data_IF_708506469641
#
_entry.id   IF_708506469641
#
_cell.length_a   1.000
_cell.length_b   1.000
_cell.length_c   1.000
_cell.angle_alpha   90.00
_cell.angle_beta   90.00
_cell.angle_gamma   90.00
#
_symmetry.space_group_name_H-M   'P 1'
#
loop_
_entity.id
_entity.type
_entity.pdbx_description
1 polymer ?
#
# COMPACT_ATOMS: atom_id res chain seq x y z
N UNK A 1 7.71 -16.28 17.15
CA UNK A 1 8.46 -15.13 15.94
C UNK A 1 7.10 -14.93 15.62
N UNK A 2 6.71 -13.90 15.22
CA UNK A 2 5.28 -13.82 14.80
C UNK A 2 5.45 -14.37 13.09
N UNK A 3 4.52 -14.98 12.63
CA UNK A 3 4.87 -15.16 11.53
C UNK A 3 4.91 -14.12 11.15
N UNK A 4 5.20 -14.17 9.05
CA UNK A 4 5.19 -13.00 8.07
C UNK A 4 3.61 -13.91 7.26
N UNK A 5 2.79 -12.94 7.01
CA UNK A 5 2.12 -13.66 5.78
C UNK A 5 1.64 -12.59 4.70
N UNK A 6 2.73 -13.00 3.62
CA UNK A 6 2.39 -11.95 2.25
C UNK A 6 1.32 -12.02 1.13
N UNK A 7 0.59 -11.65 0.93
CA UNK A 7 -0.84 -11.03 0.09
C UNK A 7 -0.28 -10.08 -0.74
N UNK A 8 -0.56 -10.99 -2.21
CA UNK A 8 -0.40 -10.17 -3.42
C UNK A 8 -2.34 -9.68 -3.95
N UNK A 9 -2.39 -8.92 -4.31
CA UNK A 9 -3.54 -8.16 -4.73
C UNK A 9 -3.35 -8.47 -6.84
N UNK A 10 -3.94 -8.02 -7.09
CA UNK A 10 -4.58 -8.37 -8.62
C UNK A 10 -3.00 -7.38 -9.49
N UNK A 11 -2.97 -6.14 -9.03
CA UNK A 11 -2.53 -4.96 -9.78
C UNK A 11 -0.74 -5.46 -10.51
N UNK A 12 -0.49 -6.03 -9.46
CA UNK A 12 1.50 -6.42 -9.89
C UNK A 12 1.72 -7.79 -8.99
N UNK A 13 0.91 -8.85 -9.63
CA UNK A 13 1.61 -10.76 -8.85
C UNK A 13 3.13 -10.79 -8.70
N UNK A 14 3.76 -10.18 -10.06
CA UNK A 14 4.76 -10.87 -10.61
C UNK A 14 5.89 -9.90 -9.34
N UNK A 15 5.88 -8.78 -9.24
CA UNK A 15 6.33 -7.64 -8.12
C UNK A 15 6.06 -8.29 -6.79
N UNK A 16 4.83 -8.66 -6.49
CA UNK A 16 4.82 -9.68 -4.76
C UNK A 16 5.31 -10.73 -5.07
N UNK A 17 5.45 -11.81 -6.16
CA UNK A 17 6.29 -12.72 -5.67
C UNK A 17 7.72 -12.55 -5.87
N UNK A 18 8.43 -11.71 -6.37
CA UNK A 18 9.83 -11.38 -6.65
C UNK A 18 10.14 -10.46 -5.15
N UNK A 19 9.06 -9.97 -4.37
CA UNK A 19 9.22 -9.45 -2.66
C UNK A 19 9.59 -11.14 -1.85
N UNK A 20 8.84 -11.83 -2.09
CA UNK A 20 8.34 -12.97 -1.52
C UNK A 20 9.79 -13.78 -1.47
N UNK A 21 10.30 -14.05 -2.87
CA UNK A 21 11.22 -14.63 -2.89
C UNK A 21 12.36 -14.52 -2.69
N UNK A 22 12.79 -12.89 -2.06
CA UNK A 22 13.76 -12.09 -2.17
C UNK A 22 13.43 -12.36 -0.07
N UNK A 23 12.71 -12.51 0.40
CA UNK A 23 12.04 -12.64 2.03
C UNK A 23 12.54 -13.70 2.09
N UNK A 24 12.31 -14.89 1.13
CA UNK A 24 12.03 -16.20 1.31
C UNK A 24 10.66 -16.97 2.02
N UNK A 25 9.97 -16.09 1.85
CA UNK A 25 7.97 -16.53 1.73
C UNK A 25 7.51 -17.02 0.88
N UNK A 26 6.60 -17.48 0.98
CA UNK A 26 5.70 -18.11 0.08
C UNK A 26 4.27 -17.21 0.00
N UNK A 27 3.79 -16.69 -1.33
CA UNK A 27 2.52 -15.82 -1.09
C UNK A 27 1.14 -16.68 -0.98
N UNK A 28 0.62 -16.24 0.18
CA UNK A 28 -0.61 -16.50 0.72
C UNK A 28 -1.56 -16.26 0.05
N UNK A 29 -2.28 -17.27 -0.17
CA UNK A 29 -3.71 -17.59 -0.88
C UNK A 29 -4.86 -17.02 -1.17
N UNK A 30 -5.12 -15.98 -2.15
CA UNK A 30 -5.88 -15.09 -2.55
C UNK A 30 -6.73 -15.66 -3.12
N UNK A 31 -7.97 -15.58 -2.96
CA UNK A 31 -9.10 -15.88 -4.53
C UNK A 31 -9.98 -14.46 -4.73
N UNK A 32 -8.89 -13.97 -5.88
CA UNK A 32 -10.12 -12.30 -6.14
C UNK A 32 -10.85 -12.88 -7.40
N UNK A 33 -12.13 -12.36 -7.32
CA UNK A 33 -13.16 -12.56 -8.67
C UNK A 33 -13.77 -11.31 -8.72
N UNK A 34 -14.50 -10.98 -9.32
CA UNK A 34 -14.98 -9.91 -9.84
C UNK A 34 -16.39 -10.80 -10.18
N UNK A 35 -17.48 -10.40 -9.50
CA UNK A 35 -18.65 -10.41 -9.94
C UNK A 35 -19.49 -10.24 -11.49
N UNK A 36 -20.34 -10.64 -11.71
CA UNK A 36 -21.87 -9.88 -13.06
C UNK A 36 -21.63 -8.83 -13.30
N UNK A 37 -22.20 -8.17 -11.67
CA UNK A 37 -22.22 -6.68 -11.93
C UNK A 37 -20.59 -6.06 -11.64
N UNK A 38 -19.22 -5.99 -11.90
CA UNK A 38 -18.35 -5.72 -11.66
C UNK A 38 -18.25 -5.51 -10.22
N UNK A 39 -18.51 -6.00 -9.13
CA UNK A 39 -18.11 -5.78 -7.79
C UNK A 39 -17.00 -6.81 -7.65
N UNK A 40 -15.94 -6.12 -6.94
CA UNK A 40 -14.74 -6.71 -6.60
C UNK A 40 -14.97 -7.83 -5.05
N UNK A 41 -14.89 -9.46 -5.48
CA UNK A 41 -14.73 -10.42 -4.29
C UNK A 41 -13.84 -10.66 -3.73
N UNK A 42 -13.16 -10.55 -2.29
CA UNK A 42 -11.65 -11.23 -2.16
C UNK A 42 -12.63 -12.16 -1.03
N UNK A 43 -11.53 -13.21 -0.96
CA UNK A 43 -11.26 -14.04 -0.10
C UNK A 43 -10.03 -14.54 0.51
N UNK A 44 -9.59 -14.59 1.67
CA UNK A 44 -8.32 -14.89 2.03
C UNK A 44 -8.54 -16.82 2.15
N UNK A 45 -7.78 -17.40 1.69
CA UNK A 45 -7.31 -19.01 1.58
C UNK A 45 -7.18 -19.67 3.10
N UNK A 46 -6.44 -18.78 3.58
CA UNK A 46 -5.51 -18.92 4.61
C UNK A 46 -5.68 -18.35 5.90
N UNK A 47 -5.83 -19.12 7.11
CA UNK A 47 -5.32 -17.98 8.77
C UNK A 47 -4.52 -17.49 8.79
N UNK A 48 -5.16 -16.27 8.94
CA UNK A 48 -4.43 -15.24 9.06
C UNK A 48 -4.54 -14.80 10.69
N UNK A 49 -4.94 -15.51 11.50
CA UNK A 49 -5.45 -14.97 13.25
C UNK A 49 -3.80 -15.01 13.83
N UNK A 50 -3.71 -13.74 14.70
CA UNK A 50 -2.41 -13.15 15.29
C UNK A 50 -1.24 -13.03 13.74
N UNK A 51 -1.40 -13.36 12.95
CA UNK A 51 -0.31 -12.96 12.18
C UNK A 51 0.07 -11.74 11.85
N UNK A 52 1.50 -11.29 11.59
CA UNK A 52 1.56 -9.94 10.95
C UNK A 52 1.75 -10.06 8.96
N UNK A 53 0.47 -9.11 8.71
CA UNK A 53 0.12 -9.25 7.82
C UNK A 53 0.72 -7.82 6.56
N UNK A 54 1.01 -8.29 5.17
CA UNK A 54 1.52 -7.86 4.61
C UNK A 54 0.80 -7.75 3.00
N UNK A 55 0.22 -6.58 2.97
CA UNK A 55 -0.35 -6.89 1.49
C UNK A 55 0.34 -5.80 0.69
N UNK A 56 0.71 -6.14 -0.58
CA UNK A 56 1.00 -5.51 -1.86
C UNK A 56 -0.17 -5.68 -2.87
N UNK A 57 -0.20 -4.61 -3.02
CA UNK A 57 -1.06 -3.72 -4.01
C UNK A 57 -0.88 -1.98 -4.56
N UNK A 58 -0.67 -2.31 -6.09
CA UNK A 58 -0.30 -0.86 -6.88
C UNK A 58 -1.39 -0.33 -7.15
N UNK A 59 -1.49 1.09 -7.27
CA UNK A 59 -2.41 1.49 -8.06
C UNK A 59 -2.16 2.02 -9.42
N UNK A 60 -1.49 1.00 -10.43
CA UNK A 60 -1.25 0.88 -11.74
C UNK A 60 -3.02 0.51 -12.67
N UNK A 61 -2.71 1.54 -13.57
CA UNK A 61 -4.14 0.60 -14.12
C UNK A 61 -5.45 1.21 -14.16
N UNK A 62 -6.20 0.19 -13.70
CA UNK A 62 -7.87 0.40 -12.93
C UNK A 62 -7.31 0.91 -11.31
N UNK A 63 -7.04 2.39 -10.99
CA UNK A 63 -6.83 2.85 -10.03
C UNK A 63 -7.99 2.77 -8.41
N UNK A 64 -9.06 2.33 -9.03
CA UNK A 64 -10.37 2.17 -8.41
C UNK A 64 -10.68 1.12 -8.22
N UNK A 65 -10.37 0.08 -8.92
CA UNK A 65 -10.42 -1.44 -8.69
C UNK A 65 -9.43 -1.89 -8.01
N UNK A 66 -7.93 -1.28 -8.10
CA UNK A 66 -6.98 -2.38 -7.40
C UNK A 66 -7.24 -2.03 -5.49
N UNK A 67 -7.62 -0.08 -5.91
CA UNK A 67 -8.08 0.42 -4.21
C UNK A 67 -8.96 0.02 -3.53
N UNK A 68 -10.32 -0.50 -4.19
CA UNK A 68 -11.27 -1.26 -3.79
C UNK A 68 -11.00 -2.65 -3.09
N UNK A 69 -10.23 -3.28 -4.06
CA UNK A 69 -9.86 -4.52 -3.54
C UNK A 69 -8.50 -4.63 -2.31
N UNK A 70 -7.84 -3.54 -2.56
CA UNK A 70 -6.89 -3.48 -1.62
C UNK A 70 -7.99 -3.27 0.14
N UNK A 71 -9.08 -1.89 -0.04
CA UNK A 71 -9.68 -2.00 1.33
C UNK A 71 -10.44 -3.14 1.36
N UNK A 72 -11.14 -4.12 0.75
CA UNK A 72 -11.62 -5.48 1.04
C UNK A 72 -10.44 -6.30 1.60
N UNK A 73 -9.34 -6.59 1.32
CA UNK A 73 -8.81 -7.48 1.79
C UNK A 73 -8.00 -6.90 3.19
N UNK A 74 -7.89 -5.47 3.42
CA UNK A 74 -7.26 -5.09 4.26
C UNK A 74 -8.46 -5.89 5.77
N UNK A 75 -9.89 -5.26 5.11
CA UNK A 75 -11.36 -5.30 6.21
C UNK A 75 -11.09 -6.98 6.57
N UNK A 76 -10.94 -8.16 5.12
CA UNK A 76 -10.98 -9.14 5.75
C UNK A 76 -9.69 -9.95 6.32
N UNK A 77 -8.68 -9.04 6.55
CA UNK A 77 -7.79 -9.47 7.55
C UNK A 77 -7.95 -9.14 8.66
N UNK A 78 -8.60 -8.02 8.73
CA UNK A 78 -8.94 -7.33 9.91
C UNK A 78 -9.93 -7.86 10.82
N UNK A 79 -10.87 -8.33 10.21
CA UNK A 79 -12.20 -9.33 10.75
C UNK A 79 -12.01 -10.59 10.83
N UNK A 80 -10.64 -11.36 10.35
CA UNK A 80 -9.91 -12.54 10.46
C UNK A 80 -9.57 -12.22 12.03
N UNK A 81 -8.69 -11.04 12.11
CA UNK A 81 -8.26 -11.37 14.14
C UNK A 81 -6.74 -11.43 13.51
N UNK A 82 -6.20 -10.76 12.78
CA UNK A 82 -4.49 -10.64 11.97
C UNK A 82 -4.17 -9.81 13.32
N UNK A 83 -2.65 -10.27 13.99
CA UNK A 83 -2.92 -8.92 14.88
C UNK A 83 -1.90 -7.42 14.15
N UNK A 84 -1.38 -7.55 12.92
CA UNK A 84 -1.12 -6.23 12.19
C UNK A 84 -1.29 -6.51 10.43
N UNK A 85 -2.02 -5.22 10.16
CA UNK A 85 -2.00 -5.01 8.70
C UNK A 85 -1.29 -4.10 8.29
N UNK A 86 -0.13 -4.56 7.26
CA UNK A 86 0.72 -3.47 6.67
C UNK A 86 0.32 -3.69 5.41
N UNK A 87 0.05 -2.24 4.26
CA UNK A 87 -0.29 -2.00 3.71
C UNK A 87 1.19 -1.59 2.70
N UNK A 88 1.28 -2.18 1.62
CA UNK A 88 2.28 -1.98 1.01
C UNK A 88 2.10 -1.61 -1.01
N UNK A 89 2.17 -0.05 -0.67
CA UNK A 89 1.43 0.39 -1.85
C UNK A 89 2.49 1.21 -2.45
N UNK A 90 2.97 0.50 -3.23
CA UNK A 90 4.11 1.20 -4.35
C UNK A 90 4.12 2.91 -4.91
N UNK A 91 2.77 2.89 -5.76
CA UNK A 91 2.91 3.51 -6.49
C UNK A 91 1.08 3.63 -5.36
N UNK A 92 1.18 5.01 -5.22
CA UNK A 92 -0.02 5.56 -3.98
C UNK A 92 -1.14 5.95 -4.78
N UNK A 93 -2.26 5.58 -4.64
CA UNK A 93 -3.55 6.32 -5.84
C UNK A 93 -3.96 7.88 -5.31
N UNK A 94 -4.17 8.42 -6.31
CA UNK A 94 -4.74 9.71 -6.14
C UNK A 94 -3.56 10.74 -5.63
N UNK A 95 -2.12 10.23 -5.68
CA UNK A 95 -1.01 11.43 -5.10
C UNK A 95 -0.62 12.55 -5.32
N UNK A 96 -1.21 12.69 -7.05
CA UNK A 96 -1.51 13.67 -7.65
C UNK A 96 -2.68 15.23 -7.12
N UNK A 97 -3.40 14.72 -6.19
CA UNK A 97 -4.28 14.84 -6.16
C UNK A 97 -4.13 15.49 -4.06
N UNK A 98 -3.12 15.97 -3.49
CA UNK A 98 -3.10 16.47 -2.47
C UNK A 98 -2.78 17.61 -1.91
N UNK A 99 -2.95 18.41 -3.02
CA UNK A 99 -3.15 20.15 -2.63
C UNK A 99 -4.45 20.84 -3.35
N UNK A 100 -4.88 21.90 -2.36
CA UNK A 100 -6.01 22.15 -2.65
C UNK A 100 -5.61 24.12 -3.89
N UNK A 101 -6.18 22.98 -5.25
CA UNK A 101 -5.55 23.72 -5.95
C UNK A 101 -6.84 24.83 -6.68
N UNK A 102 -8.03 24.92 -5.98
CA UNK A 102 -8.85 25.03 -6.25
C UNK A 102 -10.08 25.57 -4.71
N UNK A 103 -11.17 26.40 -4.75
CA UNK A 103 -11.24 26.52 -3.58
C UNK A 103 -12.15 25.35 -2.80
N UNK A 104 -12.83 24.55 -3.89
CA UNK A 104 -13.59 23.72 -3.93
C UNK A 104 -13.27 22.16 -4.49
N UNK A 105 -12.13 22.44 -4.42
CA UNK A 105 -11.45 21.21 -4.84
C UNK A 105 -11.29 20.18 -3.49
N UNK A 106 -11.98 19.11 -4.12
CA UNK A 106 -11.66 17.60 -2.87
C UNK A 106 -9.52 17.64 -3.21
N UNK A 107 -9.43 16.82 -1.65
CA UNK A 107 -8.05 16.45 -1.55
C UNK A 107 -8.68 14.87 -1.36
N UNK A 108 -8.08 14.27 -2.68
CA UNK A 108 -8.46 13.02 -2.69
C UNK A 108 -7.43 11.83 -2.24
N UNK A 109 -6.39 12.13 -2.41
CA UNK A 109 -5.24 11.47 -1.35
C UNK A 109 -5.63 11.18 0.18
N UNK A 110 -6.33 12.70 1.00
CA UNK A 110 -6.46 12.59 1.97
C UNK A 110 -7.83 11.29 2.32
N UNK A 111 -9.04 11.91 1.60
CA UNK A 111 -9.95 10.50 1.55
C UNK A 111 -9.76 9.34 1.41
N UNK A 112 -8.41 9.09 0.38
CA UNK A 112 -7.78 7.47 0.00
C UNK A 112 -7.27 7.05 1.26
N UNK A 113 -5.88 7.79 2.12
CA UNK A 113 -5.09 7.79 3.56
C UNK A 113 -6.38 7.43 4.62
N UNK A 114 -7.50 8.21 4.45
CA UNK A 114 -8.56 8.12 5.72
C UNK A 114 -9.17 6.82 5.20
N UNK A 115 -9.95 6.72 4.50
CA UNK A 115 -10.56 4.87 3.84
C UNK A 115 -9.30 3.61 4.50
N UNK A 116 -7.98 3.77 4.15
CA UNK A 116 -7.16 2.72 4.76
C UNK A 116 -6.75 2.87 6.17
N UNK A 117 -6.84 3.67 6.40
CA UNK A 117 -7.06 4.08 8.08
C UNK A 117 -8.43 3.31 8.94
N UNK A 118 -9.90 3.64 8.07
CA UNK A 118 -10.99 3.46 8.07
C UNK A 118 -10.98 1.69 8.47
N UNK A 119 -10.41 1.23 7.01
CA UNK A 119 -10.31 -0.13 6.49
C UNK A 119 -9.91 -1.08 7.63
N UNK A 120 -8.67 -0.74 8.32
CA UNK A 120 -8.23 -1.13 9.45
C UNK A 120 -6.24 -1.59 9.29
N UNK A 121 -5.77 -0.58 8.31
CA UNK A 121 -4.16 -0.58 7.58
C UNK A 121 -3.51 0.51 9.19
N UNK A 122 -2.76 -0.52 9.98
CA UNK A 122 -1.72 -0.67 11.07
C UNK A 122 -1.02 0.77 10.28
N UNK A 123 -0.38 -0.14 9.28
CA UNK A 123 1.00 0.86 8.55
C UNK A 123 0.87 0.82 6.98
N UNK A 124 1.49 1.86 6.46
CA UNK A 124 1.23 1.96 4.73
C UNK A 124 2.70 1.92 4.58
N UNK A 125 3.11 1.39 3.51
CA UNK A 125 4.42 1.45 3.10
C UNK A 125 4.09 1.96 1.44
N UNK A 126 4.72 3.14 1.21
CA UNK A 126 5.47 3.58 -0.41
C UNK A 126 6.48 3.84 -0.73
N UNK A 127 6.62 4.00 -1.81
CA UNK A 127 7.83 4.17 -2.55
C UNK A 127 8.01 5.45 -3.07
N UNK A 128 7.11 5.65 -3.96
CA UNK A 128 7.04 7.11 -5.06
C UNK A 128 5.49 7.92 -4.54
N UNK A 129 5.91 8.80 -3.25
CA UNK A 129 5.05 10.27 -3.61
C UNK A 129 5.57 11.02 -4.61
N UNK A 130 4.75 11.29 -5.84
CA UNK A 130 5.26 11.88 -6.17
C UNK A 130 5.31 13.70 -5.94
N UNK A 131 6.55 13.92 -5.34
CA UNK A 131 6.65 15.05 -4.14
C UNK A 131 8.00 15.34 -4.96
N UNK A 132 8.28 15.95 -5.76
CA UNK A 132 9.74 16.63 -5.89
C UNK A 132 9.94 17.88 -5.72
N UNK A 133 8.94 17.85 -4.08
CA UNK A 133 8.70 18.95 -3.46
C UNK A 133 8.00 18.72 -1.91
N UNK A 134 8.81 18.16 -1.28
CA UNK A 134 8.70 18.02 0.35
C UNK A 134 10.42 18.19 0.95
N UNK A 135 11.23 19.54 -0.12
CA UNK A 135 12.35 19.99 0.30
C UNK A 135 12.42 21.62 0.37
N UNK A 136 11.79 21.97 2.01
CA UNK A 136 12.22 23.50 1.89
C UNK A 136 10.91 24.06 1.62
N UNK A 137 9.90 24.33 3.12
CA UNK A 137 9.02 25.69 3.88
C UNK A 137 8.75 25.23 4.94
N UNK A 138 9.29 25.91 5.88
CA UNK A 138 8.47 26.11 7.43
C UNK A 138 6.99 26.48 7.10
N UNK A 139 5.97 26.31 7.29
CA UNK A 139 5.14 26.55 8.09
C UNK A 139 3.78 25.69 8.87
N UNK A 140 3.19 26.18 10.14
CA UNK A 140 3.07 25.01 11.04
C UNK A 140 1.34 25.29 10.66
N UNK A 141 1.05 23.62 10.00
CA UNK A 141 -0.15 23.38 9.98
C UNK A 141 -0.31 21.91 9.50
N UNK A 142 0.12 21.10 8.95
CA UNK A 142 0.52 20.66 7.74
C UNK A 142 1.21 18.88 8.75
N UNK A 143 1.32 18.87 10.12
CA UNK A 143 1.93 18.16 11.30
C UNK A 143 1.48 16.19 10.93
N UNK A 144 0.35 16.30 11.10
CA UNK A 144 -0.57 14.77 10.92
C UNK A 144 -0.26 13.98 9.86
N UNK A 145 -0.11 14.70 8.90
CA UNK A 145 -0.18 13.24 7.61
C UNK A 145 1.55 13.31 7.49
N UNK A 146 2.14 14.42 7.71
CA UNK A 146 3.74 14.15 7.29
C UNK A 146 4.09 13.25 8.31
N UNK A 147 3.32 13.22 9.71
CA UNK A 147 4.25 12.26 10.16
C UNK A 147 3.48 10.79 9.97
N UNK A 148 2.63 10.67 9.29
CA UNK A 148 2.19 9.59 8.97
C UNK A 148 3.14 8.65 7.86
N UNK A 149 2.82 10.12 6.95
CA UNK A 149 4.00 9.41 5.60
C UNK A 149 5.37 9.28 5.53
N UNK A 150 5.96 10.01 6.90
CA UNK A 150 7.61 9.94 7.15
C UNK A 150 7.68 8.53 7.95
N UNK A 151 6.51 7.84 8.92
CA UNK A 151 7.05 6.91 9.57
C UNK A 151 6.77 6.08 8.60
N UNK A 152 6.05 5.86 7.77
CA UNK A 152 5.85 4.71 6.64
C UNK A 152 7.25 4.82 5.69
N UNK A 153 8.13 5.73 5.51
CA UNK A 153 9.54 5.47 4.90
C UNK A 153 10.29 5.02 6.04
N UNK A 154 10.13 5.07 7.49
CA UNK A 154 11.25 4.86 8.18
C UNK A 154 11.50 2.97 8.42
N UNK A 155 10.25 2.66 8.07
CA UNK A 155 9.97 1.24 7.74
C UNK A 155 10.88 0.51 7.34
N UNK A 156 10.35 1.37 5.87
CA UNK A 156 10.99 0.53 5.01
C UNK A 156 12.62 0.65 4.89
N UNK A 157 13.43 2.03 5.87
CA UNK A 157 14.81 2.21 5.48
C UNK A 157 15.19 0.47 6.98
N UNK A 158 13.88 0.34 8.24
CA UNK A 158 14.62 -0.65 9.23
C UNK A 158 14.47 -2.18 8.20
N UNK A 159 13.07 -2.61 6.77
CA UNK A 159 13.69 -3.56 6.37
C UNK A 159 14.63 -3.50 5.23
N UNK A 160 15.44 -2.46 4.83
CA UNK A 160 16.44 -1.92 4.07
C UNK A 160 17.74 -2.53 4.78
N UNK A 161 17.91 -2.35 6.69
CA UNK A 161 18.68 -2.76 7.31
C UNK A 161 18.94 -4.58 7.61
N UNK A 162 17.89 -5.02 6.35
CA UNK A 162 18.28 -6.80 5.69
C UNK A 162 19.30 -5.97 4.46
N UNK A 163 20.72 -7.08 4.75
CA UNK A 163 21.78 -6.67 4.16
C UNK A 163 21.51 -7.04 2.32
N UNK A 164 20.16 -7.56 1.89
CA UNK A 164 19.82 -8.21 0.35
C UNK A 164 18.75 -8.15 -0.25
N UNK A 165 18.25 -6.40 0.01
CA UNK A 165 17.79 -5.46 -0.25
C UNK A 165 18.02 -4.71 -1.36
N UNK A 166 18.90 -4.71 -2.30
CA UNK A 166 18.81 -3.49 -3.14
C UNK A 166 17.86 -3.45 -4.53
N UNK A 167 16.90 -2.76 -4.51
CA UNK A 167 15.76 -2.01 -5.62
C UNK A 167 16.91 -1.22 -6.36
N UNK A 168 17.28 -1.83 -7.59
CA UNK A 168 17.90 -0.46 -8.85
C UNK A 168 16.72 0.42 -8.27
N UNK A 169 17.16 1.82 -8.53
CA UNK A 169 16.59 2.81 -9.18
C UNK A 169 16.29 2.84 -10.42
N UNK A 170 15.00 3.03 -11.16
CA UNK A 170 14.25 3.14 -12.48
C UNK A 170 15.20 4.68 -12.70
N UNK A 171 16.26 4.37 -13.85
CA UNK A 171 16.17 5.48 -15.01
C UNK A 171 14.79 5.91 -15.37
N UNK A 172 14.82 6.65 -15.35
CA UNK A 172 13.77 7.52 -15.77
C UNK A 172 14.45 7.72 -17.44
N UNK A 173 13.96 7.06 -18.47
CA UNK A 173 14.00 7.26 -19.73
C UNK A 173 12.98 8.03 -20.25
N UNK A 174 13.31 9.03 -20.62
CA UNK A 174 12.68 10.05 -21.67
C UNK A 174 12.62 8.92 -23.34
N UNK A 175 11.55 8.98 -23.76
CA UNK A 175 11.24 9.08 -25.28
C UNK A 175 9.51 8.90 -25.40
N UNK A 176 8.78 10.02 -26.16
CA UNK A 176 9.41 10.75 -27.46
C UNK A 176 8.38 12.05 -27.54
#
# INVERSE_FOLDING_TARGET
MPNIMLFSGSSHHDLSQKVADRLGLDLGKVITKKFSNQETCVEIGESVRGEDVYIVQSGCGEINDNLMELLIMINACKIASSSRVTAVIPCFPYARQDKKDKSRAPISAKLVANMLSVAGADHIITMDLHASQIQVSPRKKQKRLRSFIKRCEFQFNKMKACPKIQVPAATSGENS
#
